data_IF_170783167394
#
_entry.id   IF_170783167394
#
_cell.length_a   1.000
_cell.length_b   1.000
_cell.length_c   1.000
_cell.angle_alpha   90.00
_cell.angle_beta   90.00
_cell.angle_gamma   90.00
#
_symmetry.space_group_name_H-M   'P 1'
#
loop_
_entity.id
_entity.type
_entity.pdbx_description
1 polymer ?
#
# COMPACT_ATOMS: atom_id res chain seq x y z
N UNK A 1 19.25 -7.68 -10.64
CA UNK A 1 19.42 -5.94 -10.75
C UNK A 1 19.45 -5.56 -12.28
N UNK A 2 20.56 -6.25 -12.59
CA UNK A 2 21.00 -5.50 -14.43
C UNK A 2 19.66 -5.59 -15.14
N UNK A 3 18.57 -7.13 -15.17
CA UNK A 3 17.60 -6.77 -15.23
C UNK A 3 16.41 -6.33 -15.54
N UNK A 4 16.04 -5.99 -14.18
CA UNK A 4 14.65 -4.89 -13.94
C UNK A 4 15.00 -3.91 -14.58
N UNK A 5 16.56 -2.83 -14.53
CA UNK A 5 16.71 -2.17 -15.48
C UNK A 5 16.83 -2.15 -17.33
N UNK A 6 16.54 -3.41 -17.66
CA UNK A 6 16.76 -3.77 -18.65
C UNK A 6 14.99 -3.28 -19.47
N UNK A 7 14.58 -4.14 -18.87
CA UNK A 7 13.17 -4.27 -18.90
C UNK A 7 12.13 -3.04 -18.92
N UNK A 8 12.48 -1.70 -18.02
CA UNK A 8 12.23 -0.71 -17.82
C UNK A 8 12.72 0.51 -18.72
N UNK A 9 14.10 -0.02 -19.25
CA UNK A 9 14.32 0.68 -20.31
C UNK A 9 13.44 0.31 -21.54
N UNK A 10 13.01 -1.04 -21.86
CA UNK A 10 12.49 -1.42 -22.86
C UNK A 10 11.39 -0.77 -22.89
N UNK A 11 10.21 -0.58 -21.87
CA UNK A 11 8.95 -0.42 -21.72
C UNK A 11 8.53 0.97 -21.64
N UNK A 12 10.00 2.05 -21.27
CA UNK A 12 9.97 2.97 -21.50
C UNK A 12 10.12 3.51 -23.04
N UNK A 13 10.92 3.25 -23.94
CA UNK A 13 10.88 3.39 -25.06
C UNK A 13 9.73 2.63 -25.85
N UNK A 14 8.88 1.81 -25.42
CA UNK A 14 8.01 1.63 -26.45
C UNK A 14 6.67 1.98 -25.49
N UNK A 15 6.67 3.61 -24.78
CA UNK A 15 5.46 4.17 -24.15
C UNK A 15 4.88 3.95 -22.94
N UNK A 16 4.91 2.60 -22.68
CA UNK A 16 4.44 2.13 -21.89
C UNK A 16 4.21 2.55 -20.40
N UNK A 17 5.77 3.62 -20.14
CA UNK A 17 6.18 3.58 -18.55
C UNK A 17 6.72 5.22 -18.82
N UNK A 18 7.01 6.08 -18.03
CA UNK A 18 7.89 7.28 -17.91
C UNK A 18 8.39 6.92 -16.85
N UNK A 19 9.98 7.13 -17.41
CA UNK A 19 10.53 6.77 -16.58
C UNK A 19 12.07 8.12 -16.19
N UNK A 20 12.29 8.77 -14.91
CA UNK A 20 12.97 10.28 -14.68
C UNK A 20 13.73 9.24 -13.39
N UNK A 21 14.72 9.77 -13.72
CA UNK A 21 15.41 9.30 -12.12
C UNK A 21 15.98 10.50 -11.35
N UNK A 22 15.16 11.64 -12.09
CA UNK A 22 15.10 13.08 -10.69
C UNK A 22 13.89 12.77 -10.58
N UNK A 23 12.99 12.30 -10.88
CA UNK A 23 11.85 12.03 -9.45
C UNK A 23 11.71 11.54 -8.48
N UNK A 24 12.97 11.10 -8.02
CA UNK A 24 13.16 10.35 -6.96
C UNK A 24 12.33 9.21 -6.74
N UNK A 25 11.55 9.19 -5.30
CA UNK A 25 10.61 7.76 -5.28
C UNK A 25 9.42 7.69 -6.41
N UNK A 26 9.15 8.62 -7.22
CA UNK A 26 8.02 8.91 -8.15
C UNK A 26 8.85 8.23 -9.57
N UNK A 27 10.77 7.94 -9.99
CA UNK A 27 11.08 7.81 -10.87
C UNK A 27 10.24 6.78 -12.20
N UNK A 28 9.81 6.41 -11.66
CA UNK A 28 8.62 5.18 -12.50
C UNK A 28 7.77 5.28 -12.18
N UNK A 29 6.29 5.82 -13.37
CA UNK A 29 5.26 5.55 -13.45
C UNK A 29 4.61 4.76 -15.04
N UNK A 30 3.60 4.26 -14.49
CA UNK A 30 2.68 3.35 -15.24
C UNK A 30 1.67 4.57 -15.47
N UNK A 31 1.21 4.27 -16.81
CA UNK A 31 0.00 4.74 -17.52
C UNK A 31 -1.37 4.28 -17.11
N UNK A 32 -2.02 5.22 -16.31
CA UNK A 32 -3.66 4.55 -16.58
C UNK A 32 -4.12 3.06 -17.10
N UNK A 33 -3.90 3.16 -18.63
CA UNK A 33 -4.10 2.52 -19.55
C UNK A 33 -3.29 1.11 -19.38
N UNK A 34 -2.50 1.69 -19.75
CA UNK A 34 -1.10 0.32 -19.34
C UNK A 34 -1.55 -0.55 -18.07
N UNK A 35 -1.92 -0.02 -17.07
CA UNK A 35 -1.82 -0.49 -15.82
C UNK A 35 -3.23 -1.12 -16.05
N UNK A 36 -4.13 -1.20 -16.58
CA UNK A 36 -5.72 -1.46 -16.75
C UNK A 36 -5.29 -2.59 -17.45
N UNK A 37 -4.84 -2.32 -18.76
CA UNK A 37 -4.50 -3.37 -19.76
C UNK A 37 -3.48 -4.74 -19.29
N UNK A 38 -2.66 -4.35 -18.13
CA UNK A 38 -1.80 -4.75 -17.62
C UNK A 38 -2.32 -6.14 -16.80
N UNK A 39 -3.64 -5.55 -15.85
CA UNK A 39 -4.22 -6.30 -15.22
C UNK A 39 -5.40 -7.36 -15.59
N UNK A 40 -6.15 -6.51 -17.18
CA UNK A 40 -7.08 -7.39 -17.95
C UNK A 40 -6.44 -8.83 -18.22
N UNK A 41 -4.79 -8.26 -18.87
CA UNK A 41 -4.02 -9.70 -19.12
C UNK A 41 -3.54 -10.42 -18.34
N UNK A 42 -3.64 -10.16 -16.74
CA UNK A 42 -3.07 -11.27 -15.47
C UNK A 42 -3.81 -12.27 -16.00
N UNK A 43 -3.36 -13.64 -16.06
CA UNK A 43 -4.26 -15.01 -15.62
C UNK A 43 -5.07 -14.53 -14.08
N UNK A 44 -5.79 -15.40 -13.86
CA UNK A 44 -6.82 -15.19 -12.72
C UNK A 44 -6.16 -15.76 -11.86
N UNK A 45 -5.24 -17.20 -12.06
CA UNK A 45 -4.49 -17.90 -10.88
C UNK A 45 -3.04 -17.19 -10.42
N UNK A 46 -2.87 -16.10 -11.13
CA UNK A 46 -1.66 -15.59 -10.79
C UNK A 46 -1.91 -14.36 -9.83
N UNK A 47 -3.09 -13.86 -10.12
CA UNK A 47 -3.52 -12.63 -9.66
C UNK A 47 -3.24 -12.61 -7.90
N UNK A 48 -3.52 -13.44 -7.01
CA UNK A 48 -3.45 -13.47 -5.58
C UNK A 48 -1.49 -13.24 -5.15
N UNK A 49 -1.03 -14.75 -5.93
CA UNK A 49 0.54 -14.14 -5.82
C UNK A 49 1.44 -12.87 -6.47
N UNK A 50 0.51 -12.66 -7.65
CA UNK A 50 1.09 -10.88 -7.55
C UNK A 50 0.79 -9.93 -6.99
N UNK A 51 -0.73 -10.16 -6.18
CA UNK A 51 -0.86 -9.01 -5.45
C UNK A 51 -0.08 -8.84 -3.99
N UNK A 52 0.40 -10.39 -3.70
CA UNK A 52 1.20 -10.28 -2.63
C UNK A 52 2.28 -9.73 -2.16
N UNK A 53 3.02 -10.51 -3.51
CA UNK A 53 4.55 -10.18 -3.72
C UNK A 53 4.23 -8.44 -3.75
N UNK A 54 3.64 -7.88 -4.52
CA UNK A 54 3.46 -6.24 -4.97
C UNK A 54 3.46 -5.47 -3.05
N UNK A 55 2.69 -6.16 -2.38
CA UNK A 55 2.10 -5.65 -0.74
C UNK A 55 3.63 -6.26 0.02
N UNK A 56 4.75 -7.39 -0.24
CA UNK A 56 5.58 -7.56 0.09
C UNK A 56 6.92 -6.66 -0.25
N UNK A 57 6.84 -6.29 -1.60
CA UNK A 57 7.20 -5.42 -2.16
C UNK A 57 7.37 -3.55 -1.27
N UNK A 58 6.60 -3.40 -1.26
CA UNK A 58 6.35 -1.76 -0.62
C UNK A 58 6.27 -2.26 1.10
N UNK A 59 6.06 -3.32 1.86
CA UNK A 59 6.67 -3.33 3.09
C UNK A 59 7.77 -3.70 3.27
N UNK A 60 8.70 -3.89 2.37
CA UNK A 60 10.46 -4.75 2.45
C UNK A 60 11.09 -2.76 2.04
N UNK A 61 10.43 -1.91 1.38
CA UNK A 61 11.57 -1.04 1.36
C UNK A 61 10.87 0.54 2.00
N UNK A 62 9.15 -0.19 2.62
CA UNK A 62 9.02 1.05 3.61
C UNK A 62 10.05 1.54 4.88
N UNK A 63 10.45 2.66 5.01
CA UNK A 63 11.11 3.42 6.33
C UNK A 63 10.89 2.93 7.41
N UNK A 64 11.59 2.39 8.70
CA UNK A 64 11.30 2.50 9.79
C UNK A 64 11.25 3.09 10.22
N UNK A 65 11.18 4.65 10.05
CA UNK A 65 11.25 6.19 10.86
C UNK A 65 10.27 6.93 9.41
N UNK A 66 9.06 7.40 9.53
CA UNK A 66 8.73 8.08 8.38
C UNK A 66 9.22 9.36 7.89
N UNK A 67 9.96 10.16 9.09
CA UNK A 67 10.43 11.29 9.15
C UNK A 67 11.39 11.88 7.90
N UNK A 68 12.17 10.25 8.21
CA UNK A 68 13.53 10.29 7.67
C UNK A 68 13.30 10.54 5.87
N UNK A 69 12.23 9.94 5.21
CA UNK A 69 12.19 9.90 3.81
C UNK A 69 10.61 10.25 3.97
N UNK A 70 10.13 11.78 3.64
CA UNK A 70 8.19 11.99 4.02
C UNK A 70 7.64 11.65 2.34
N UNK A 71 8.82 11.60 1.11
CA UNK A 71 8.31 12.05 0.00
C UNK A 71 8.41 10.15 -0.26
N UNK A 72 9.22 9.26 -0.35
CA UNK A 72 8.90 7.83 -0.24
C UNK A 72 7.75 7.03 0.38
N UNK A 73 7.29 8.03 1.74
CA UNK A 73 6.32 7.32 2.58
C UNK A 73 4.92 8.28 1.74
N UNK A 74 4.96 9.12 1.34
CA UNK A 74 3.67 9.23 0.26
C UNK A 74 3.26 8.48 -0.72
N UNK A 75 4.28 8.07 -1.46
CA UNK A 75 4.36 7.41 -2.77
C UNK A 75 3.85 5.65 -2.19
N UNK A 76 4.57 5.62 -1.09
CA UNK A 76 4.14 4.16 -0.81
C UNK A 76 2.96 4.05 0.21
N UNK A 77 2.31 5.01 0.77
CA UNK A 77 1.20 5.35 0.80
C UNK A 77 -0.14 4.66 -0.47
N UNK A 78 0.02 5.69 -1.04
CA UNK A 78 -0.57 5.94 -2.77
C UNK A 78 -0.66 4.82 -3.28
N UNK A 79 0.87 4.24 -3.29
CA UNK A 79 0.78 2.52 -3.71
C UNK A 79 -0.11 1.69 -3.29
N UNK A 80 0.32 1.92 -1.67
CA UNK A 80 -0.82 0.57 -0.90
C UNK A 80 -1.92 1.23 -1.32
N UNK A 81 -2.74 2.11 -0.97
CA UNK A 81 -4.41 2.38 -1.18
C UNK A 81 -4.55 1.88 -2.68
N UNK A 82 -3.89 2.61 -3.92
CA UNK A 82 -4.16 1.68 -5.35
C UNK A 82 -4.61 0.28 -5.24
N UNK A 83 -3.11 -0.43 -4.53
CA UNK A 83 -3.35 -1.92 -4.16
C UNK A 83 -4.18 -2.47 -4.00
N UNK A 84 -4.83 -1.82 -2.65
CA UNK A 84 -5.91 -2.41 -1.53
C UNK A 84 -7.15 -2.16 -2.54
N UNK A 85 -7.48 -1.02 -3.61
CA UNK A 85 -8.19 -0.54 -3.84
C UNK A 85 -8.87 -2.12 -5.10
N UNK A 86 -7.76 -2.77 -5.89
CA UNK A 86 -7.78 -3.49 -6.87
C UNK A 86 -7.01 -4.45 -6.64
N UNK A 87 -6.60 -5.31 -5.03
CA UNK A 87 -6.53 -6.53 -4.45
C UNK A 87 -7.79 -7.08 -3.74
N UNK A 88 -8.09 -6.02 -3.20
CA UNK A 88 -9.94 -6.19 -1.81
C UNK A 88 -9.51 -7.30 -1.40
N UNK A 89 -10.14 -8.17 -1.19
CA UNK A 89 -9.96 -9.09 0.03
C UNK A 89 -8.79 -10.10 -0.05
N UNK A 90 -8.34 -10.24 -1.07
CA UNK A 90 -6.68 -10.68 -1.31
C UNK A 90 -5.80 -10.60 -0.13
N UNK A 91 -6.11 -9.06 -0.23
CA UNK A 91 -4.96 -8.49 0.76
C UNK A 91 -4.85 -9.27 2.84
N UNK A 92 -6.43 -9.84 2.91
CA UNK A 92 -6.87 -9.76 4.07
C UNK A 92 -6.97 -11.68 4.23
N UNK A 93 -6.34 -12.43 3.35
CA UNK A 93 -6.24 -14.03 3.51
C UNK A 93 -4.91 -14.28 3.24
N UNK A 94 -4.18 -15.06 4.17
CA UNK A 94 -5.04 -15.48 5.64
C UNK A 94 -5.39 -14.87 6.59
N UNK A 95 -4.81 -13.99 6.83
CA UNK A 95 -3.94 -12.69 7.94
C UNK A 95 -4.62 -11.58 6.88
N UNK A 96 -4.25 -10.39 7.63
CA UNK A 96 -4.28 -9.16 7.18
C UNK A 96 -2.95 -8.52 7.11
N UNK A 97 -2.68 -7.98 5.91
CA UNK A 97 -1.26 -7.53 5.12
C UNK A 97 -0.73 -6.97 6.14
N UNK A 98 0.77 -6.90 6.37
CA UNK A 98 1.53 -5.86 7.35
C UNK A 98 1.33 -4.80 6.75
N UNK A 99 1.26 -4.60 5.44
CA UNK A 99 1.48 -3.25 4.52
C UNK A 99 0.39 -2.00 4.84
N UNK A 100 -0.83 -3.03 5.29
CA UNK A 100 -1.92 -1.92 5.54
C UNK A 100 -1.98 -1.39 6.88
N UNK A 101 -1.31 -2.21 7.48
CA UNK A 101 -1.36 -1.64 9.24
C UNK A 101 -0.34 -0.90 9.03
N UNK A 102 0.55 -0.73 8.22
CA UNK A 102 1.78 0.24 7.71
C UNK A 102 1.69 1.21 7.43
N UNK A 103 1.18 1.55 6.40
CA UNK A 103 0.54 2.49 6.07
C UNK A 103 -0.82 3.41 6.93
N UNK A 104 -1.65 2.70 7.46
CA UNK A 104 -2.36 3.32 8.60
C UNK A 104 -1.45 4.26 9.31
N UNK A 105 -0.40 3.33 10.10
CA UNK A 105 0.61 4.27 10.35
C UNK A 105 1.14 5.29 10.17
N UNK A 106 1.46 5.25 9.31
CA UNK A 106 2.26 6.22 8.30
C UNK A 106 1.35 7.47 7.96
N UNK A 107 0.33 7.40 8.03
CA UNK A 107 -0.90 8.14 8.11
C UNK A 107 -1.24 9.01 8.99
N UNK A 108 -1.30 8.64 10.42
CA UNK A 108 -1.39 8.83 11.34
C UNK A 108 -0.03 9.46 11.83
N UNK A 109 1.09 9.23 11.68
CA UNK A 109 2.49 9.78 11.68
C UNK A 109 2.43 11.33 11.14
N UNK A 110 1.54 11.30 10.02
CA UNK A 110 1.70 12.26 9.05
C UNK A 110 0.49 13.48 9.25
N UNK A 111 -0.52 13.20 10.57
CA UNK A 111 -1.36 13.74 10.89
C UNK A 111 -2.58 14.37 9.54
N UNK A 112 -2.74 12.70 8.59
CA UNK A 112 -3.48 13.17 7.72
C UNK A 112 -4.31 11.95 7.63
N UNK A 113 -5.50 12.45 7.20
CA UNK A 113 -7.25 11.84 7.06
C UNK A 113 -7.10 10.71 7.74
N UNK A 114 -6.76 10.49 9.19
CA UNK A 114 -6.41 9.18 9.54
C UNK A 114 -7.52 8.88 10.02
N UNK A 115 -8.57 9.29 10.84
CA UNK A 115 -9.65 8.91 11.19
C UNK A 115 -10.49 8.09 10.16
N UNK A 116 -11.01 8.23 9.25
CA UNK A 116 -11.49 7.73 8.11
C UNK A 116 -11.21 6.49 7.71
N UNK A 117 -9.79 6.92 7.32
CA UNK A 117 -8.70 5.35 6.45
C UNK A 117 -8.97 4.30 8.02
N UNK A 118 -8.53 4.70 9.21
CA UNK A 118 -8.48 3.72 10.19
C UNK A 118 -9.85 3.35 10.35
N UNK A 119 -11.00 3.82 10.51
CA UNK A 119 -12.17 3.41 10.48
C UNK A 119 -12.74 2.08 9.86
N UNK A 120 -12.59 2.75 8.25
CA UNK A 120 -12.64 1.51 6.93
C UNK A 120 -11.86 0.40 7.33
N UNK A 121 -10.31 0.56 7.82
CA UNK A 121 -9.56 -0.61 7.84
C UNK A 121 -10.10 -1.50 9.00
N UNK A 122 -10.41 -0.46 10.22
CA UNK A 122 -11.05 -1.57 11.05
C UNK A 122 -12.40 -2.63 10.61
N UNK A 123 -13.12 -1.47 10.13
CA UNK A 123 -14.61 -2.62 9.79
C UNK A 123 -14.26 -3.93 8.74
N UNK A 124 -12.84 -3.21 7.59
CA UNK A 124 -13.01 -4.29 6.84
C UNK A 124 -12.47 -5.63 7.71
N UNK A 125 -11.36 -5.43 8.71
CA UNK A 125 -10.52 -6.22 9.50
C UNK A 125 -11.97 -7.49 10.55
N UNK A 126 -13.01 -6.26 11.13
CA UNK A 126 -13.70 -7.13 11.69
C UNK A 126 -14.49 -7.65 10.61
N UNK A 127 -15.21 -6.81 9.15
CA UNK A 127 -15.91 -7.88 8.36
C UNK A 127 -15.18 -9.45 8.12
N UNK A 128 -13.77 -9.28 7.93
CA UNK A 128 -13.26 -10.32 6.85
C UNK A 128 -12.58 -11.23 8.01
N UNK A 129 -11.92 -10.79 8.92
CA UNK A 129 -11.32 -11.26 10.06
C UNK A 129 -12.21 -11.60 11.47
N UNK A 130 -12.87 -11.21 11.38
CA UNK A 130 -13.88 -11.29 12.51
C UNK A 130 -13.16 -10.24 13.90
N UNK A 131 -14.25 -10.06 14.79
CA UNK A 131 -14.29 -9.07 15.79
C UNK A 131 -13.13 -9.18 16.80
N UNK A 132 -13.17 -10.44 17.37
CA UNK A 132 -12.01 -10.96 18.39
C UNK A 132 -10.33 -11.40 17.10
N UNK A 133 -10.53 -11.07 16.09
CA UNK A 133 -9.27 -11.40 15.72
C UNK A 133 -7.94 -10.75 16.02
N UNK A 134 -6.72 -10.94 16.32
CA UNK A 134 -5.54 -10.19 16.96
C UNK A 134 -5.47 -9.05 16.12
N UNK A 135 -5.45 -9.10 14.45
CA UNK A 135 -5.22 -7.77 13.39
C UNK A 135 -6.14 -6.95 14.09
N UNK A 136 -7.88 -7.26 13.74
CA UNK A 136 -8.97 -6.56 14.58
C UNK A 136 -8.23 -5.79 15.62
N UNK A 137 -8.27 -6.38 16.43
CA UNK A 137 -7.97 -5.93 17.90
C UNK A 137 -6.91 -4.89 17.77
N UNK A 138 -5.76 -5.45 17.27
CA UNK A 138 -4.78 -4.15 17.20
C UNK A 138 -4.86 -3.20 16.01
N UNK A 139 -5.50 -3.36 14.93
CA UNK A 139 -6.18 -1.67 14.58
C UNK A 139 -6.92 -1.08 15.29
N UNK A 140 -7.98 -1.46 15.96
CA UNK A 140 -9.39 -0.70 17.00
C UNK A 140 -8.18 0.02 17.93
N UNK A 141 -7.68 -0.66 18.86
CA UNK A 141 -6.45 -0.34 19.52
C UNK A 141 -5.69 1.09 19.49
N UNK A 142 -5.01 1.34 18.02
CA UNK A 142 -4.37 2.40 17.31
C UNK A 142 -5.16 3.27 17.43
N UNK A 143 -6.67 3.09 16.62
CA UNK A 143 -7.58 4.22 16.57
C UNK A 143 -7.77 4.94 17.93
N UNK A 144 -8.24 4.08 18.74
CA UNK A 144 -8.51 4.42 20.23
C UNK A 144 -7.16 5.22 20.99
N UNK A 145 -6.18 5.00 21.04
CA UNK A 145 -5.07 5.40 21.05
C UNK A 145 -5.18 7.12 20.70
N UNK A 146 -5.03 7.02 19.16
CA UNK A 146 -5.48 8.24 18.74
C UNK A 146 -6.20 9.57 18.90
N UNK A 147 -7.28 9.21 18.98
CA UNK A 147 -8.49 9.40 19.56
C UNK A 147 -8.33 10.12 20.85
N UNK A 148 -7.51 9.32 21.95
CA UNK A 148 -7.23 10.24 23.32
C UNK A 148 -5.87 10.90 22.90
N UNK A 149 -5.00 11.20 22.27
CA UNK A 149 -4.07 11.79 22.22
C UNK A 149 -4.65 13.20 21.49
N UNK A 150 -5.77 13.25 20.36
CA UNK A 150 -6.10 14.44 19.83
C UNK A 150 -7.18 14.74 20.75
N UNK A 151 -7.38 14.38 22.01
CA UNK A 151 -8.48 14.55 23.23
C UNK A 151 -8.41 15.27 24.21
N UNK A 152 -6.98 15.51 24.16
CA UNK A 152 -5.94 15.62 25.32
C UNK A 152 -5.55 17.21 24.62
N UNK A 153 -6.04 18.63 25.08
CA UNK A 153 -5.41 19.53 24.97
C UNK A 153 -4.66 20.38 25.20
#
# INVERSE_FOLDING_TARGET
>A
MEQARAVLRLLHRYGLITCDSRDGPRAVRLHALTARAARETTPAPAIPATARAAADALAAIWPTTDHTDRDLCAVLRANTDTLAGHAGDLLWQPDGHPVLYRAGKSLLNADLYAAAHWHQLVADAERLLGDDHPDTLAMADVLRQWKRVRKDP
#
